data_IF_364142249373
#
_entry.id   IF_364142249373
#
_cell.length_a   1.000
_cell.length_b   1.000
_cell.length_c   1.000
_cell.angle_alpha   90.00
_cell.angle_beta   90.00
_cell.angle_gamma   90.00
#
_symmetry.space_group_name_H-M   'P 1'
#
loop_
_entity.id
_entity.type
_entity.pdbx_description
1 polymer ?
#
# COMPACT_ATOMS: atom_id res chain seq x y z
N UNK A 1 4.62 -7.14 4.13
CA UNK A 1 3.54 -5.94 3.38
C UNK A 1 2.93 -6.58 2.36
N UNK A 2 1.80 -6.14 1.52
CA UNK A 2 0.93 -6.09 0.29
C UNK A 2 1.19 -5.40 -0.27
N UNK A 3 1.19 -6.07 -2.15
CA UNK A 3 1.51 -5.39 -3.14
C UNK A 3 -0.13 -5.18 -3.65
N UNK A 4 -0.37 -4.06 -3.45
CA UNK A 4 -1.95 -3.62 -3.98
C UNK A 4 -2.44 -2.94 -5.52
N UNK A 5 -3.05 -3.51 -6.09
CA UNK A 5 -3.45 -3.05 -7.28
C UNK A 5 -4.83 -2.35 -7.23
N UNK A 6 -5.32 -1.02 -7.84
CA UNK A 6 -6.68 -0.85 -7.41
C UNK A 6 -7.01 -0.48 -8.65
N UNK A 7 -8.03 -0.62 -9.70
CA UNK A 7 -8.67 0.03 -11.23
C UNK A 7 -9.19 1.16 -10.28
N UNK A 8 -8.86 2.66 -11.44
CA UNK A 8 -9.45 3.73 -11.08
C UNK A 8 -10.13 4.06 -11.66
N UNK A 9 -10.96 3.55 -12.41
CA UNK A 9 -12.24 3.43 -13.18
C UNK A 9 -12.80 2.37 -13.72
N UNK A 10 -13.27 1.50 -12.42
CA UNK A 10 -13.86 -0.24 -13.13
C UNK A 10 -14.74 0.05 -14.22
N UNK A 11 -15.82 0.91 -14.21
CA UNK A 11 -16.85 1.25 -15.01
C UNK A 11 -16.72 2.01 -16.26
N UNK A 12 -15.73 2.37 -16.63
CA UNK A 12 -15.10 3.02 -17.73
C UNK A 12 -13.93 2.10 -18.68
N UNK A 13 -14.70 1.63 -19.67
CA UNK A 13 -14.41 0.80 -20.58
C UNK A 13 -12.95 1.35 -21.09
N UNK A 14 -12.99 2.23 -21.81
CA UNK A 14 -11.82 3.13 -22.04
C UNK A 14 -10.87 3.48 -21.19
N UNK A 15 -11.19 3.70 -19.88
CA UNK A 15 -9.81 3.61 -19.04
C UNK A 15 -9.91 3.05 -18.00
N UNK A 16 -8.89 2.17 -18.23
CA UNK A 16 -8.60 0.90 -17.19
C UNK A 16 -7.15 1.63 -16.64
N UNK A 17 -7.06 2.47 -16.13
CA UNK A 17 -5.68 3.04 -15.53
C UNK A 17 -6.36 2.50 -14.42
N UNK A 18 -4.93 1.92 -13.57
CA UNK A 18 -4.85 1.30 -11.96
C UNK A 18 -3.71 1.88 -11.30
N UNK A 19 -3.78 1.68 -10.35
CA UNK A 19 -3.31 2.33 -9.07
C UNK A 19 -2.31 1.58 -8.60
N UNK A 20 -1.34 1.18 -8.29
CA UNK A 20 -0.70 1.00 -7.21
C UNK A 20 -0.32 1.78 -6.00
N UNK A 21 -0.16 0.59 -4.33
CA UNK A 21 -0.15 1.06 -3.26
C UNK A 21 0.46 -0.36 -2.71
N UNK A 22 0.52 0.36 -1.01
CA UNK A 22 1.15 -0.91 -0.41
C UNK A 22 0.64 -0.82 0.90
N UNK A 23 0.13 -2.03 1.33
CA UNK A 23 -0.01 -2.35 2.75
C UNK A 23 0.64 -2.89 3.55
N UNK A 24 1.17 -2.65 4.92
CA UNK A 24 2.16 -3.33 5.79
C UNK A 24 1.18 -3.95 7.36
N UNK A 25 1.57 -4.92 7.50
CA UNK A 25 1.45 -5.64 8.94
C UNK A 25 2.31 -5.17 9.53
N UNK A 26 2.54 -4.32 10.29
CA UNK A 26 3.45 -4.33 11.56
C UNK A 26 3.24 -4.77 12.99
N UNK A 27 3.24 -6.26 12.92
CA UNK A 27 3.77 -7.07 13.80
C UNK A 27 4.28 -5.85 15.32
N UNK A 28 5.07 -5.58 15.55
CA UNK A 28 6.28 -4.60 16.48
C UNK A 28 4.88 -3.87 16.77
N UNK A 29 4.08 -2.69 16.39
CA UNK A 29 3.31 -1.42 16.76
C UNK A 29 2.11 -2.27 16.85
N UNK A 30 1.33 -3.58 16.25
CA UNK A 30 0.41 -4.16 16.28
C UNK A 30 -0.94 -3.26 15.51
N UNK A 31 -1.03 -3.28 14.47
CA UNK A 31 -1.34 -2.11 13.26
C UNK A 31 -1.04 -2.84 11.75
N UNK A 32 -2.30 -2.18 11.05
CA UNK A 32 -2.27 -2.50 9.44
C UNK A 32 -1.73 -0.95 9.36
N UNK A 33 -0.73 -0.70 8.42
CA UNK A 33 -0.31 0.67 7.35
C UNK A 33 -1.16 0.42 5.86
N UNK A 34 -1.28 1.97 5.58
CA UNK A 34 -1.38 1.79 4.14
C UNK A 34 -0.70 2.91 3.72
N UNK A 35 -0.22 2.43 2.95
CA UNK A 35 0.95 3.77 2.05
C UNK A 35 0.48 3.78 0.34
N UNK A 36 0.11 4.86 0.30
CA UNK A 36 -0.36 5.41 -1.18
C UNK A 36 0.29 6.52 -1.59
N UNK A 37 0.97 6.92 -2.57
CA UNK A 37 1.22 7.92 -3.09
C UNK A 37 0.54 9.17 -3.88
N UNK A 38 -0.72 8.76 -4.31
CA UNK A 38 -1.69 9.18 -4.99
C UNK A 38 -2.85 10.00 -3.96
N UNK A 39 -3.45 9.25 -3.25
CA UNK A 39 -4.44 9.09 -2.24
C UNK A 39 -4.30 8.63 -0.70
N UNK A 40 -4.90 10.05 0.01
CA UNK A 40 -5.08 10.03 0.87
C UNK A 40 -6.29 9.03 2.07
N UNK A 41 -6.43 8.79 3.47
CA UNK A 41 -7.31 8.64 4.43
C UNK A 41 -9.08 9.16 3.78
N UNK A 42 -9.09 10.51 3.20
CA UNK A 42 -10.38 11.06 2.70
C UNK A 42 -10.59 10.40 1.18
N UNK A 43 -10.13 9.71 0.56
CA UNK A 43 -10.49 9.07 -0.36
C UNK A 43 -11.19 7.47 -0.64
N UNK A 44 -12.32 7.53 -0.62
CA UNK A 44 -13.43 6.78 -0.22
C UNK A 44 -13.02 5.31 -0.72
N UNK A 45 -12.78 5.47 -1.92
CA UNK A 45 -12.15 4.06 -2.78
C UNK A 45 -10.88 3.47 -2.49
N UNK A 46 -10.18 4.26 -2.08
CA UNK A 46 -8.65 4.07 -1.41
C UNK A 46 -9.09 3.00 0.25
N UNK A 47 -10.08 3.79 0.82
CA UNK A 47 -10.19 2.85 2.41
C UNK A 47 -11.02 1.70 1.98
N UNK A 48 -12.30 2.03 1.17
CA UNK A 48 -13.06 0.80 0.61
C UNK A 48 -12.23 -0.82 0.53
N UNK A 49 -11.41 -0.20 -0.15
CA UNK A 49 -10.57 -1.44 -1.05
C UNK A 49 -9.44 -1.54 -0.37
N UNK A 50 -9.04 -1.25 0.63
CA UNK A 50 -7.44 -1.49 1.26
C UNK A 50 -8.66 -2.11 2.80
N UNK A 51 -9.55 -1.65 3.19
CA UNK A 51 -10.15 -2.63 4.53
C UNK A 51 -10.85 -3.77 3.95
N UNK A 52 -11.64 -3.95 2.82
CA UNK A 52 -11.61 -4.94 2.14
C UNK A 52 -10.79 -6.18 2.65
N UNK A 53 -9.30 -5.40 2.26
CA UNK A 53 -8.51 -6.30 1.98
C UNK A 53 -8.14 -7.17 3.19
N UNK A 54 -8.02 -5.84 4.32
CA UNK A 54 -7.40 -6.13 5.31
C UNK A 54 -8.57 -6.96 6.52
N UNK A 55 -9.72 -7.06 5.96
CA UNK A 55 -10.65 -7.55 7.11
C UNK A 55 -10.51 -8.93 6.32
N UNK A 56 -10.12 -9.53 4.98
CA UNK A 56 -10.13 -10.78 4.83
C UNK A 56 -9.16 -11.44 5.81
N UNK A 57 -7.88 -10.61 5.30
CA UNK A 57 -6.49 -11.06 6.20
C UNK A 57 -6.97 -11.25 7.76
N UNK A 58 -7.54 -10.43 8.37
CA UNK A 58 -8.07 -10.28 9.92
C UNK A 58 -8.57 -11.94 10.27
N UNK A 59 -9.63 -11.84 9.22
CA UNK A 59 -10.61 -12.82 9.35
C UNK A 59 -10.04 -14.43 8.82
N UNK A 60 -9.38 -14.39 7.85
CA UNK A 60 -8.45 -15.30 7.46
C UNK A 60 -7.65 -16.31 8.87
N UNK A 61 -6.59 -15.45 9.29
CA UNK A 61 -5.97 -15.45 10.57
C UNK A 61 -6.72 -16.03 11.59
N UNK A 62 -8.01 -15.02 12.14
CA UNK A 62 -8.86 -15.48 13.19
C UNK A 62 -9.26 -16.75 12.73
N UNK A 63 -9.55 -17.53 11.63
CA UNK A 63 -10.37 -18.55 11.18
C UNK A 63 -9.25 -19.67 11.21
N UNK A 64 -8.28 -19.60 11.16
CA UNK A 64 -7.23 -20.62 10.77
C UNK A 64 -6.18 -20.32 11.46
N UNK A 65 -5.90 -19.64 12.69
CA UNK A 65 -5.14 -19.37 13.80
C UNK A 65 -5.76 -18.79 14.99
N UNK A 66 -7.01 -19.20 15.50
CA UNK A 66 -7.58 -18.75 16.48
C UNK A 66 -6.94 -19.17 18.10
N UNK A 67 -6.14 -19.64 18.22
CA UNK A 67 -5.47 -20.48 18.79
C UNK A 67 -3.52 -19.72 18.81
N UNK A 68 -3.32 -18.79 17.86
CA UNK A 68 -2.08 -18.13 18.17
C UNK A 68 -1.98 -17.46 18.99
N UNK A 69 -0.75 -16.90 19.90
CA UNK A 69 -0.24 -16.30 20.77
C UNK A 69 -0.26 -14.94 19.98
N UNK A 70 -0.38 -14.25 18.68
CA UNK A 70 -0.24 -13.24 18.29
C UNK A 70 -2.02 -13.08 17.08
N UNK A 71 -2.75 -12.17 17.89
CA UNK A 71 -3.81 -12.16 17.37
C UNK A 71 -3.93 -10.84 16.52
N UNK A 72 -4.45 -10.71 15.26
CA UNK A 72 -4.94 -9.56 14.75
C UNK A 72 -5.86 -8.67 14.50
N UNK A 73 -6.58 -9.36 14.82
CA UNK A 73 -8.51 -8.95 14.83
C UNK A 73 -8.59 -7.38 15.00
N UNK A 74 -7.71 -7.15 16.08
CA UNK A 74 -7.75 -5.86 17.11
C UNK A 74 -6.87 -4.80 16.90
N UNK A 75 -6.17 -5.65 15.73
CA UNK A 75 -5.23 -4.23 15.08
C UNK A 75 -5.77 -3.15 14.15
N UNK A 76 -5.67 -1.77 14.77
CA UNK A 76 -6.33 -0.74 14.01
C UNK A 76 -5.56 -0.44 12.62
N UNK A 77 -6.44 0.46 11.80
CA UNK A 77 -5.47 0.53 10.31
C UNK A 77 -4.95 2.04 10.06
N UNK A 78 -4.15 2.48 10.17
CA UNK A 78 -3.30 3.30 9.99
C UNK A 78 -3.33 3.77 8.53
N UNK A 79 -3.56 5.27 7.67
CA UNK A 79 -2.90 5.81 6.56
C UNK A 79 -1.63 6.49 6.99
N UNK A 80 -0.95 6.08 6.31
CA UNK A 80 0.62 6.76 6.45
C UNK A 80 0.48 8.00 5.74
N UNK A 81 0.63 9.40 5.68
CA UNK A 81 0.96 10.23 4.85
C UNK A 81 1.88 10.17 4.34
N UNK A 82 2.04 9.78 2.97
CA UNK A 82 3.30 9.83 2.36
C UNK A 82 3.65 11.19 1.25
N UNK A 83 4.08 10.75 0.66
CA UNK A 83 4.89 12.07 -0.54
C UNK A 83 4.37 11.87 -1.43
N UNK A 84 3.20 12.71 -1.94
CA UNK A 84 2.20 12.40 -3.59
C UNK A 84 3.83 12.61 -4.56
N UNK A 85 3.00 11.73 -5.44
CA UNK A 85 3.77 11.35 -6.67
C UNK A 85 3.27 12.23 -7.81
N UNK A 86 3.64 13.13 -8.67
CA UNK A 86 3.65 14.01 -9.58
C UNK A 86 3.14 13.82 -10.82
N UNK A 87 2.89 12.65 -11.14
CA UNK A 87 2.02 12.13 -11.86
C UNK A 87 1.08 10.75 -12.06
N UNK A 88 0.97 9.87 -13.14
CA UNK A 88 -0.05 9.24 -13.00
C UNK A 88 0.28 7.55 -13.27
N UNK A 89 1.79 7.63 -13.19
CA UNK A 89 2.67 6.41 -13.77
C UNK A 89 3.52 5.65 -12.92
N UNK A 90 3.71 6.84 -12.11
CA UNK A 90 5.03 6.57 -10.28
C UNK A 90 4.46 5.36 -9.75
N UNK A 91 3.00 5.58 -9.57
CA UNK A 91 2.80 4.47 -8.01
C UNK A 91 3.36 3.29 -8.14
N UNK A 92 4.13 2.79 -9.05
CA UNK A 92 4.68 1.17 -8.61
C UNK A 92 6.01 1.69 -8.12
N UNK A 93 6.28 2.94 -8.33
CA UNK A 93 8.07 2.83 -8.10
C UNK A 93 8.06 3.59 -6.67
N UNK A 94 6.85 4.28 -6.22
CA UNK A 94 6.70 4.40 -5.16
C UNK A 94 6.55 3.34 -3.92
N UNK A 95 5.62 2.69 -4.44
CA UNK A 95 5.20 1.42 -3.84
C UNK A 95 6.87 0.40 -3.88
N UNK A 96 7.45 0.07 -4.65
CA UNK A 96 8.69 -0.82 -4.29
C UNK A 96 9.39 0.18 -3.70
N UNK A 97 9.79 1.41 -3.43
CA UNK A 97 10.35 1.76 -2.56
C UNK A 97 10.06 1.66 -1.01
N UNK A 98 8.75 1.96 -0.69
CA UNK A 98 7.94 1.25 -0.17
C UNK A 98 8.34 0.18 0.66
N UNK A 99 8.34 -1.31 -0.16
CA UNK A 99 8.62 -2.41 0.04
C UNK A 99 10.11 -2.42 0.56
N UNK A 100 11.43 -1.65 0.02
CA UNK A 100 12.71 -1.45 -0.07
C UNK A 100 13.12 -0.47 1.15
N UNK A 101 12.68 0.20 1.59
CA UNK A 101 12.57 1.25 2.50
C UNK A 101 11.52 1.28 4.13
N UNK A 102 10.89 0.61 3.60
CA UNK A 102 9.61 1.20 5.06
C UNK A 102 10.02 -0.01 6.26
N UNK A 103 9.81 0.88 7.41
CA UNK A 103 10.33 0.20 9.03
C UNK A 103 9.30 0.37 10.13
N UNK A 104 7.95 1.02 9.48
CA UNK A 104 7.41 1.84 10.41
C UNK A 104 7.78 2.86 11.00
N UNK A 105 8.74 3.46 10.42
CA UNK A 105 9.14 4.60 11.18
C UNK A 105 9.05 5.95 10.50
N UNK A 106 9.85 5.62 9.65
CA UNK A 106 10.20 6.90 8.22
C UNK A 106 9.54 6.47 7.00
N UNK A 107 8.83 7.48 6.46
CA UNK A 107 8.16 7.44 5.55
C UNK A 107 9.39 7.59 4.57
N UNK A 108 9.68 6.74 2.98
CA UNK A 108 10.42 6.65 2.55
C UNK A 108 10.46 7.97 1.62
N UNK A 109 11.42 8.81 1.34
CA UNK A 109 11.78 10.05 0.66
C UNK A 109 11.91 9.80 -1.12
N UNK A 110 10.89 9.30 -1.72
CA UNK A 110 10.45 9.19 -2.98
C UNK A 110 10.43 9.94 -3.79
N UNK A 111 11.86 11.01 -4.94
CA UNK A 111 12.03 12.07 -5.41
C UNK A 111 12.05 11.57 -7.13
N UNK A 112 11.74 12.75 -7.73
CA UNK A 112 11.69 12.21 -9.20
C UNK A 112 13.07 11.72 -9.59
N UNK A 113 14.26 11.97 -8.86
CA UNK A 113 15.72 11.32 -9.30
C UNK A 113 15.75 9.78 -8.57
N UNK A 114 14.66 9.88 -7.53
CA UNK A 114 15.09 7.89 -7.13
C UNK A 114 13.76 7.10 -8.26
N UNK A 115 13.26 7.64 -8.69
CA UNK A 115 12.16 7.12 -9.38
C UNK A 115 12.77 7.58 -11.21
N UNK A 116 13.70 8.22 -11.53
CA UNK A 116 14.49 8.19 -12.45
C UNK A 116 15.42 7.04 -12.78
N UNK A 117 16.30 6.97 -11.43
CA UNK A 117 16.77 6.34 -10.95
C UNK A 117 16.88 4.73 -11.34
N UNK A 118 15.95 4.20 -10.58
CA UNK A 118 15.03 3.23 -10.28
C UNK A 118 14.38 2.64 -11.87
N UNK A 119 13.59 3.38 -12.47
CA UNK A 119 13.36 3.71 -13.99
C UNK A 119 14.17 2.39 -14.65
N UNK A 120 16.01 3.17 -14.60
CA UNK A 120 16.96 2.47 -15.04
C UNK A 120 17.34 1.44 -15.03
N UNK A 121 17.55 1.15 -13.00
CA UNK A 121 17.70 -0.30 -12.56
C UNK A 121 17.05 -1.16 -13.05
N UNK A 122 15.70 -1.06 -13.67
CA UNK A 122 14.40 -1.94 -13.55
C UNK A 122 13.82 -2.06 -14.75
N UNK A 123 14.69 -1.33 -15.30
CA UNK A 123 14.46 -1.03 -17.37
C UNK A 123 16.25 -1.68 -17.98
N UNK A 124 17.14 -2.27 -17.21
CA UNK A 124 18.38 -2.89 -17.71
C UNK A 124 18.28 -4.09 -17.83
N UNK A 125 17.99 -4.38 -18.96
CA UNK A 125 18.30 -5.74 -20.00
C UNK A 125 19.55 -5.86 -20.40
#
# INVERSE_FOLDING_TARGET
>A
MFPMFQELAPHDPHDKCGHHYAICLDLKNQRFEVLDSMRSVADADLTSHAEFFITNVKETVNRHYENSKVQIRHFPVEYVATTNQGNTTDCGFHTLEYFAKWEGRLVPAVTAATVVELRKIYTWN
#
